data_IF_757292530474
#
_entry.id   IF_757292530474
#
_cell.length_a   1.000
_cell.length_b   1.000
_cell.length_c   1.000
_cell.angle_alpha   90.00
_cell.angle_beta   90.00
_cell.angle_gamma   90.00
#
_symmetry.space_group_name_H-M   'P 1'
#
loop_
_entity.id
_entity.type
_entity.pdbx_description
1 polymer ?
#
# COMPACT_ATOMS: atom_id res chain seq x y z
N UNK A 1 -48.94 56.51 2.91
CA UNK A 1 -47.35 55.79 3.50
C UNK A 1 -47.78 54.61 4.03
N UNK A 2 -46.61 53.72 2.49
CA UNK A 2 -46.99 52.52 2.59
C UNK A 2 -45.39 51.82 3.27
N UNK A 3 -45.59 51.49 4.10
CA UNK A 3 -44.36 50.90 4.59
C UNK A 3 -43.85 49.44 4.03
N UNK A 4 -42.98 49.30 3.61
CA UNK A 4 -42.05 48.15 2.63
C UNK A 4 -41.17 47.60 4.02
N UNK A 5 -41.82 46.05 4.19
CA UNK A 5 -40.92 45.70 5.44
C UNK A 5 -39.89 44.71 3.97
N UNK A 6 -38.53 45.04 4.09
CA UNK A 6 -37.67 44.78 3.53
C UNK A 6 -36.60 43.19 4.82
N UNK A 7 -37.35 41.78 4.14
CA UNK A 7 -36.77 40.49 4.73
C UNK A 7 -35.73 40.11 4.33
N UNK A 8 -34.20 40.36 5.00
CA UNK A 8 -32.97 39.79 4.66
C UNK A 8 -33.25 38.04 5.15
N UNK A 9 -33.11 37.59 4.29
CA UNK A 9 -32.72 36.19 3.87
C UNK A 9 -31.38 35.75 4.27
N UNK A 10 -30.68 35.59 5.57
CA UNK A 10 -29.40 35.63 5.91
C UNK A 10 -28.95 34.09 5.76
N UNK A 11 -28.31 33.82 4.78
CA UNK A 11 -27.49 32.80 3.86
C UNK A 11 -26.68 32.75 5.30
N UNK A 12 -26.83 31.49 6.15
CA UNK A 12 -25.66 31.16 7.35
C UNK A 12 -25.05 29.97 6.57
N UNK A 13 -23.80 30.08 5.64
CA UNK A 13 -22.94 29.13 4.50
C UNK A 13 -22.57 28.44 6.20
N UNK A 14 -23.05 27.08 6.71
CA UNK A 14 -22.56 25.89 7.13
C UNK A 14 -21.50 25.63 6.49
N UNK A 15 -19.95 26.30 6.68
CA UNK A 15 -18.91 25.53 6.33
C UNK A 15 -18.63 24.21 7.23
N UNK A 16 -18.82 23.17 6.66
CA UNK A 16 -18.67 21.62 7.35
C UNK A 16 -17.15 21.43 7.39
N UNK A 17 -16.60 22.36 8.15
CA UNK A 17 -15.57 21.04 8.60
C UNK A 17 -15.26 20.03 8.31
N UNK A 18 -14.97 19.52 7.36
CA UNK A 18 -14.68 17.94 7.27
C UNK A 18 -13.87 17.47 8.46
N UNK A 19 -14.16 16.87 9.08
CA UNK A 19 -13.70 16.32 10.65
C UNK A 19 -12.43 15.27 9.83
N UNK A 20 -11.44 15.65 10.46
CA UNK A 20 -10.96 14.64 9.17
C UNK A 20 -10.72 13.26 9.84
N UNK A 21 -11.75 12.25 9.04
CA UNK A 21 -11.89 10.87 9.61
C UNK A 21 -10.34 10.76 9.72
N UNK A 22 -10.30 9.79 10.74
CA UNK A 22 -8.59 8.78 10.70
C UNK A 22 -9.32 7.82 9.76
N UNK A 23 -7.26 7.48 8.86
CA UNK A 23 -7.95 6.02 8.05
C UNK A 23 -8.46 5.10 8.21
N UNK A 24 -8.11 4.71 9.69
CA UNK A 24 -8.76 3.22 9.66
C UNK A 24 -10.70 3.22 10.61
N UNK A 25 -10.45 4.66 10.22
CA UNK A 25 -12.51 4.81 10.42
C UNK A 25 -12.94 5.46 8.90
N UNK A 26 -12.56 4.80 8.02
CA UNK A 26 -13.18 5.66 6.64
C UNK A 26 -13.70 4.06 5.96
N UNK A 27 -15.13 4.50 5.62
CA UNK A 27 -16.24 3.64 5.19
C UNK A 27 -16.45 4.09 3.88
N UNK A 28 -16.64 2.86 3.35
CA UNK A 28 -17.39 3.00 1.28
C UNK A 28 -16.49 3.69 0.78
N UNK A 29 -14.75 3.81 1.14
CA UNK A 29 -13.90 4.82 0.02
C UNK A 29 -13.10 3.81 -0.59
N UNK A 30 -12.40 4.22 -1.59
CA UNK A 30 -11.52 3.72 -2.67
C UNK A 30 -10.19 3.95 -2.22
N UNK A 31 -9.48 2.65 -1.85
CA UNK A 31 -8.13 2.53 -1.64
C UNK A 31 -6.96 2.24 -2.30
N UNK A 32 -6.09 2.84 -3.04
CA UNK A 32 -5.21 2.29 -3.41
C UNK A 32 -3.59 1.69 -3.21
N UNK A 33 -3.10 0.65 -3.09
CA UNK A 33 -1.85 0.78 -2.22
C UNK A 33 -1.26 -0.13 -3.38
N UNK A 34 0.30 0.48 -3.77
CA UNK A 34 1.23 -0.11 -4.60
C UNK A 34 2.70 -0.30 -3.43
N UNK A 35 2.70 -1.29 -3.45
CA UNK A 35 3.92 -2.08 -3.01
C UNK A 35 5.38 -2.38 -3.70
N UNK A 36 6.30 -2.91 -3.38
CA UNK A 36 7.75 -3.43 -4.32
C UNK A 36 7.37 -4.94 -4.59
N UNK A 37 7.33 -5.57 -3.17
CA UNK A 37 7.41 -6.96 -3.46
C UNK A 37 5.71 -7.68 -2.90
N UNK A 38 5.34 -9.00 -3.36
CA UNK A 38 4.28 -9.30 -2.94
C UNK A 38 4.86 -9.82 -1.30
N UNK A 39 4.36 -9.31 -0.42
CA UNK A 39 4.45 -9.24 1.07
C UNK A 39 4.65 -7.96 2.37
N UNK A 40 5.56 -7.00 1.84
CA UNK A 40 5.80 -5.66 1.88
C UNK A 40 4.65 -4.99 2.25
N UNK A 41 3.22 -5.13 1.78
CA UNK A 41 1.80 -4.85 2.43
C UNK A 41 0.91 -5.33 3.34
N UNK A 42 1.05 -6.32 3.73
CA UNK A 42 0.78 -7.38 5.00
C UNK A 42 1.58 -7.26 6.14
N UNK A 43 3.23 -6.89 5.47
CA UNK A 43 4.33 -7.00 6.72
C UNK A 43 3.95 -4.98 7.03
N UNK A 44 3.82 -4.64 6.18
CA UNK A 44 4.12 -2.79 6.54
C UNK A 44 2.36 -2.23 6.81
N UNK A 45 1.78 -2.76 6.13
CA UNK A 45 0.21 -2.50 6.34
C UNK A 45 -1.02 -2.92 6.28
N UNK A 46 -0.63 -4.70 6.93
CA UNK A 46 -1.69 -5.31 6.84
C UNK A 46 -2.45 -5.55 8.13
N UNK A 47 -2.61 -4.83 9.03
CA UNK A 47 -3.75 -4.34 10.28
C UNK A 47 -4.43 -3.63 9.53
N UNK A 48 -3.48 -2.51 9.01
CA UNK A 48 -4.40 -1.19 8.38
C UNK A 48 -5.65 -1.57 7.44
N UNK A 49 -4.81 -2.33 6.14
CA UNK A 49 -6.33 -3.44 5.10
C UNK A 49 -7.14 -3.77 5.70
N UNK A 50 -6.43 -4.52 6.93
CA UNK A 50 -7.33 -5.43 7.32
C UNK A 50 -9.09 -4.52 8.04
N UNK A 51 -8.31 -3.46 8.81
CA UNK A 51 -9.53 -2.29 9.21
C UNK A 51 -10.20 -2.17 8.23
N UNK A 52 -9.50 -1.48 7.13
CA UNK A 52 -10.11 -0.62 5.86
C UNK A 52 -11.48 -1.63 5.05
N UNK A 53 -10.79 -2.94 4.85
CA UNK A 53 -11.57 -3.92 4.34
C UNK A 53 -13.37 -4.33 5.21
N UNK A 54 -12.79 -4.50 6.49
CA UNK A 54 -13.56 -4.51 7.76
C UNK A 54 -14.67 -3.44 7.48
N UNK A 55 -14.25 -1.97 7.13
CA UNK A 55 -14.55 -1.03 7.18
C UNK A 55 -15.76 -0.99 5.73
N UNK A 56 -15.75 -1.77 4.86
CA UNK A 56 -16.60 -1.80 3.48
C UNK A 56 -15.70 -1.39 2.20
N UNK A 57 -14.59 -0.70 2.71
CA UNK A 57 -14.04 0.63 1.89
C UNK A 57 -13.35 -0.82 0.71
N UNK A 58 -12.84 -0.11 -0.86
CA UNK A 58 -12.45 -1.37 -1.69
C UNK A 58 -11.02 -0.56 -1.78
N UNK A 59 -10.26 -1.94 -1.74
CA UNK A 59 -8.45 -2.14 -1.06
C UNK A 59 -8.36 -2.35 -2.74
N UNK A 60 -7.38 -1.47 -3.88
CA UNK A 60 -6.33 -2.38 -4.38
C UNK A 60 -5.12 -2.33 -4.44
N UNK A 61 -4.75 -3.40 -4.57
CA UNK A 61 -3.06 -3.62 -4.46
C UNK A 61 -2.23 -3.53 -6.14
N UNK A 62 -1.51 -2.87 -6.05
CA UNK A 62 -0.48 -2.90 -7.25
C UNK A 62 0.88 -3.09 -6.79
N UNK A 63 1.20 -4.81 -7.35
CA UNK A 63 2.99 -5.09 -7.13
C UNK A 63 3.46 -5.21 -7.96
N UNK A 64 4.67 -4.42 -8.25
CA UNK A 64 5.69 -3.81 -8.77
C UNK A 64 6.50 -5.02 -9.57
N UNK A 65 6.82 -5.92 -8.50
CA UNK A 65 7.83 -6.73 -8.64
C UNK A 65 7.33 -8.71 -8.79
N UNK A 66 8.10 -9.49 -9.18
CA UNK A 66 7.74 -11.00 -9.22
C UNK A 66 8.57 -11.49 -8.11
N UNK A 67 9.18 -10.77 -7.48
CA UNK A 67 9.50 -11.17 -6.13
C UNK A 67 10.87 -12.74 -6.15
N UNK A 68 11.03 -13.08 -7.89
CA UNK A 68 11.58 -14.04 -7.93
C UNK A 68 13.33 -14.89 -7.42
N UNK A 69 13.34 -13.86 -6.66
CA UNK A 69 15.26 -14.12 -6.30
C UNK A 69 15.26 -14.47 -4.96
N UNK A 70 14.44 -14.22 -3.74
CA UNK A 70 14.71 -14.62 -2.20
C UNK A 70 14.83 -15.57 -2.07
N UNK A 71 15.96 -16.57 -2.48
CA UNK A 71 15.46 -18.30 -1.76
C UNK A 71 16.96 -18.93 -1.82
N UNK A 72 17.48 -19.51 -0.89
CA UNK A 72 19.08 -20.55 -0.21
C UNK A 72 18.23 -21.61 -1.15
N UNK A 73 17.70 -22.11 -1.49
CA UNK A 73 17.08 -23.60 -2.13
C UNK A 73 17.54 -23.96 -3.11
N UNK A 74 18.77 -24.25 -3.46
CA UNK A 74 19.67 -24.43 -4.60
C UNK A 74 18.24 -25.07 -5.76
N UNK A 75 17.53 -25.78 -5.33
CA UNK A 75 16.33 -26.51 -5.83
C UNK A 75 15.41 -25.38 -6.65
N UNK A 76 15.38 -24.37 -6.14
CA UNK A 76 14.38 -23.34 -6.62
C UNK A 76 14.80 -22.48 -7.97
N UNK A 77 13.34 -22.39 -8.83
CA UNK A 77 14.33 -21.34 -10.17
C UNK A 77 13.25 -20.44 -10.10
N UNK A 78 13.61 -19.62 -10.23
CA UNK A 78 13.34 -17.42 -10.28
C UNK A 78 11.31 -17.65 -10.80
N UNK A 79 11.40 -18.68 -11.90
CA UNK A 79 9.84 -18.91 -12.23
C UNK A 79 9.10 -19.36 -10.88
N UNK A 80 9.58 -20.52 -10.77
CA UNK A 80 8.72 -21.21 -9.41
C UNK A 80 8.54 -20.60 -8.07
N UNK A 81 9.49 -19.96 -7.63
CA UNK A 81 9.61 -19.06 -6.69
C UNK A 81 8.18 -17.64 -6.99
N UNK A 82 8.11 -17.03 -7.88
CA UNK A 82 7.45 -16.27 -8.63
C UNK A 82 5.86 -16.88 -8.53
N UNK A 83 5.99 -17.76 -8.98
CA UNK A 83 4.63 -18.43 -8.82
C UNK A 83 4.27 -18.65 -7.08
N UNK A 84 4.77 -19.72 -6.66
CA UNK A 84 4.97 -19.78 -4.99
C UNK A 84 4.45 -18.31 -4.27
N UNK A 85 5.38 -17.43 -4.66
CA UNK A 85 5.02 -16.08 -3.93
C UNK A 85 3.64 -15.53 -4.19
N UNK A 86 3.17 -15.35 -5.36
CA UNK A 86 2.09 -14.75 -6.39
C UNK A 86 1.00 -15.91 -5.34
N UNK A 87 0.94 -16.61 -5.22
CA UNK A 87 -0.20 -17.90 -4.45
C UNK A 87 -0.25 -17.10 -3.08
N UNK A 88 1.20 -17.01 -2.19
CA UNK A 88 1.39 -16.98 -0.82
C UNK A 88 0.71 -15.37 -0.72
N UNK A 89 0.73 -14.30 -1.65
CA UNK A 89 0.31 -13.55 -1.71
C UNK A 89 -1.60 -13.39 -1.80
N UNK A 90 -1.94 -13.93 -2.69
CA UNK A 90 -3.07 -14.33 -2.87
C UNK A 90 -3.87 -14.45 -1.82
N UNK A 91 -3.27 -15.39 -1.26
CA UNK A 91 -3.90 -16.18 0.15
C UNK A 91 -3.85 -15.51 1.29
N UNK A 92 -2.86 -14.56 1.49
CA UNK A 92 -2.37 -13.84 2.40
C UNK A 92 -3.65 -12.38 2.54
N UNK A 93 -3.56 -12.02 0.87
CA UNK A 93 -4.60 -10.83 0.97
C UNK A 93 -5.78 -11.10 1.32
N UNK A 94 -6.41 -12.62 0.86
CA UNK A 94 -7.74 -13.01 0.85
C UNK A 94 -7.90 -13.06 2.43
N UNK A 95 -7.22 -13.37 2.96
CA UNK A 95 -7.50 -13.80 4.39
C UNK A 95 -7.98 -12.10 5.00
N UNK A 96 -6.95 -11.16 4.81
CA UNK A 96 -7.25 -9.56 5.47
C UNK A 96 -8.71 -8.84 4.68
N UNK A 97 -9.04 -9.38 3.67
CA UNK A 97 -10.26 -9.19 3.50
C UNK A 97 -10.18 -8.82 1.62
N UNK A 98 -8.77 -8.46 1.00
CA UNK A 98 -8.67 -7.82 -0.47
C UNK A 98 -8.72 -9.18 -1.42
N UNK A 99 -9.66 -9.11 -2.29
CA UNK A 99 -9.86 -10.17 -3.22
C UNK A 99 -8.94 -9.93 -3.93
N UNK A 100 -8.34 -11.44 -4.28
CA UNK A 100 -7.72 -11.46 -5.93
C UNK A 100 -7.76 -10.37 -7.07
N UNK A 101 -8.72 -10.63 -7.30
CA UNK A 101 -9.37 -9.32 -8.43
C UNK A 101 -8.76 -8.29 -8.12
N UNK A 102 -8.52 -7.54 -7.26
CA UNK A 102 -8.24 -6.67 -6.90
C UNK A 102 -6.77 -6.08 -6.73
N UNK A 103 -5.87 -6.97 -7.02
CA UNK A 103 -4.47 -7.34 -7.02
C UNK A 103 -3.80 -7.15 -8.52
N UNK A 104 -3.09 -6.46 -8.86
CA UNK A 104 -2.39 -5.82 -9.95
C UNK A 104 -1.28 -6.40 -10.16
N UNK A 105 -0.67 -6.99 -11.11
CA UNK A 105 0.94 -7.46 -11.25
C UNK A 105 1.60 -6.76 -12.38
N UNK A 106 2.10 -5.96 -11.79
CA UNK A 106 2.93 -5.26 -13.11
C UNK A 106 4.20 -6.26 -13.50
N UNK A 107 4.49 -7.25 -13.21
CA UNK A 107 5.18 -8.61 -13.16
C UNK A 107 6.64 -7.83 -13.70
N UNK A 108 7.55 -6.91 -12.73
CA UNK A 108 8.60 -6.33 -12.87
C UNK A 108 9.58 -7.70 -12.21
N UNK A 109 10.97 -7.86 -13.04
CA UNK A 109 11.97 -8.90 -12.20
C UNK A 109 12.68 -8.28 -10.52
N UNK A 110 12.39 -9.05 -9.83
CA UNK A 110 13.01 -8.79 -8.40
C UNK A 110 14.63 -7.97 -8.47
N UNK A 111 14.78 -7.29 -7.41
CA UNK A 111 15.97 -6.30 -7.78
C UNK A 111 16.21 -5.21 -9.26
N UNK A 112 15.34 -5.38 -10.34
CA UNK A 112 15.47 -4.64 -11.15
C UNK A 112 14.79 -3.59 -11.35
N UNK A 113 14.40 -2.89 -10.57
CA UNK A 113 13.12 -1.96 -11.00
C UNK A 113 14.28 -0.50 -11.20
N UNK A 114 15.45 -0.24 -10.47
CA UNK A 114 16.05 0.07 -11.19
C UNK A 114 16.75 0.89 -12.28
N UNK A 115 16.91 -0.64 -13.31
CA UNK A 115 17.16 -0.76 -14.44
C UNK A 115 16.47 -0.80 -15.48
N UNK A 116 14.73 -0.69 -15.32
CA UNK A 116 13.75 -0.83 -15.71
C UNK A 116 13.39 0.80 -15.97
N UNK A 117 12.75 0.69 -17.55
CA UNK A 117 12.62 1.70 -18.02
C UNK A 117 11.53 2.87 -17.40
N UNK A 118 12.12 3.71 -16.43
CA UNK A 118 11.33 4.80 -15.68
C UNK A 118 10.34 5.26 -15.98
N UNK A 119 10.53 5.76 -17.21
CA UNK A 119 8.88 6.58 -17.75
C UNK A 119 7.87 6.08 -17.91
N UNK A 120 8.44 4.36 -18.37
CA UNK A 120 6.99 2.85 -18.64
C UNK A 120 6.82 3.16 -17.14
N UNK A 121 7.00 3.05 -16.05
CA UNK A 121 7.00 2.54 -14.78
C UNK A 121 6.39 3.65 -14.31
N UNK A 122 6.41 4.87 -14.17
CA UNK A 122 5.56 6.12 -13.72
C UNK A 122 4.01 5.83 -14.62
N UNK A 123 4.57 6.15 -15.96
CA UNK A 123 3.58 5.70 -17.24
C UNK A 123 2.37 4.67 -16.21
N UNK A 124 2.92 3.70 -16.32
CA UNK A 124 1.64 2.39 -16.25
C UNK A 124 0.64 2.71 -14.72
N UNK A 125 1.80 2.99 -13.51
CA UNK A 125 1.27 3.37 -12.45
C UNK A 125 0.56 4.71 -12.25
N UNK A 126 0.46 5.72 -13.56
CA UNK A 126 -0.29 7.16 -14.04
C UNK A 126 -1.46 6.73 -14.27
N UNK A 127 -1.53 5.36 -15.35
CA UNK A 127 -2.47 5.35 -15.74
C UNK A 127 -3.45 4.32 -14.27
N UNK A 128 -3.10 3.72 -13.57
CA UNK A 128 -3.99 2.72 -12.58
C UNK A 128 -4.53 4.23 -12.08
N UNK A 129 -3.89 4.91 -11.11
CA UNK A 129 -3.57 5.91 -10.37
C UNK A 129 -5.12 6.81 -11.42
N UNK A 130 -5.37 7.25 -12.33
CA UNK A 130 -6.39 7.74 -13.22
C UNK A 130 -7.64 6.79 -13.20
N UNK A 131 -7.20 5.88 -13.27
CA UNK A 131 -8.44 4.47 -13.34
C UNK A 131 -9.28 4.53 -11.99
N UNK A 132 -8.92 4.27 -11.15
CA UNK A 132 -9.11 3.51 -9.98
C UNK A 132 -9.67 5.20 -9.02
N UNK A 133 -8.70 6.30 -9.09
CA UNK A 133 -9.40 7.35 -8.66
C UNK A 133 -9.39 6.93 -6.91
N UNK A 134 -8.56 6.64 -6.52
CA UNK A 134 -8.48 6.57 -4.74
C UNK A 134 -8.62 7.83 -3.56
N UNK A 135 -9.34 7.54 -2.83
CA UNK A 135 -9.57 8.22 -1.69
C UNK A 135 -8.37 8.69 -1.11
N UNK A 136 -7.55 7.19 -1.25
CA UNK A 136 -6.57 7.39 -0.51
C UNK A 136 -5.54 6.62 -1.25
N UNK A 137 -4.18 6.93 -1.05
CA UNK A 137 -2.99 5.91 -1.68
C UNK A 137 -2.12 5.60 -0.60
N UNK A 138 -1.77 4.03 -0.38
CA UNK A 138 -0.88 4.14 0.24
C UNK A 138 0.53 3.70 -0.39
N UNK A 139 1.87 3.70 -0.20
CA UNK A 139 2.77 2.88 -0.77
C UNK A 139 3.73 2.84 0.52
N UNK A 140 5.26 2.14 -0.42
CA UNK A 140 6.73 2.90 0.86
C UNK A 140 7.08 4.16 0.61
N UNK A 141 7.44 3.84 1.63
CA UNK A 141 8.09 5.62 1.77
C UNK A 141 9.04 5.58 1.43
N UNK A 142 9.10 7.17 0.61
CA UNK A 142 10.22 8.07 0.00
C UNK A 142 10.95 8.57 0.68
N UNK A 143 11.54 8.25 1.99
CA UNK A 143 12.05 9.13 2.86
C UNK A 143 13.57 8.43 2.72
N UNK A 144 14.55 9.21 3.53
CA UNK A 144 15.89 8.34 3.52
C UNK A 144 16.41 7.10 3.99
N UNK A 145 15.16 6.65 4.70
CA UNK A 145 15.64 5.54 5.36
C UNK A 145 16.31 4.13 3.64
N UNK A 146 15.32 4.11 2.77
CA UNK A 146 15.77 3.29 1.67
C UNK A 146 16.82 3.91 0.83
N UNK A 147 17.43 5.27 1.14
CA UNK A 147 18.62 5.68 0.04
C UNK A 147 19.55 5.41 0.41
N UNK A 148 19.67 4.63 1.70
CA UNK A 148 21.35 4.24 2.12
C UNK A 148 21.26 2.86 2.14
N UNK A 149 20.02 1.83 1.95
CA UNK A 149 20.61 0.57 1.70
C UNK A 149 20.02 -0.13 0.55
N UNK A 150 20.20 -1.32 0.46
CA UNK A 150 20.69 -2.01 -0.67
C UNK A 150 18.62 -1.96 -1.78
N UNK A 151 18.02 -2.20 -0.40
CA UNK A 151 16.35 -2.47 -0.94
C UNK A 151 16.21 -1.15 -2.32
N UNK A 152 16.86 -1.33 -3.42
CA UNK A 152 16.45 -0.90 -4.35
C UNK A 152 15.18 -0.62 -4.88
N UNK A 153 14.02 -1.67 -5.05
CA UNK A 153 13.26 -2.17 -5.37
C UNK A 153 12.31 -1.32 -4.97
N UNK A 154 12.39 -1.23 -3.19
CA UNK A 154 11.70 -0.20 -2.41
C UNK A 154 12.00 0.95 -2.47
N UNK A 155 13.12 1.38 -2.88
CA UNK A 155 13.12 3.17 -3.22
C UNK A 155 12.49 3.27 -4.61
N UNK A 156 12.61 2.22 -5.65
CA UNK A 156 12.24 2.77 -6.89
C UNK A 156 10.84 2.67 -7.31
N UNK A 157 10.16 1.76 -6.12
CA UNK A 157 8.48 1.86 -6.38
C UNK A 157 7.93 2.77 -5.59
N UNK A 158 8.53 3.67 -4.11
CA UNK A 158 8.26 4.60 -3.92
C UNK A 158 8.36 5.86 -4.82
N UNK A 159 9.70 6.07 -5.58
CA UNK A 159 9.85 7.05 -6.69
C UNK A 159 8.86 7.33 -7.37
N UNK A 160 8.77 6.41 -7.60
CA UNK A 160 8.03 6.11 -9.33
C UNK A 160 6.52 5.90 -8.45
N UNK A 161 5.97 5.66 -7.80
CA UNK A 161 4.54 5.61 -7.56
C UNK A 161 4.21 7.45 -6.84
N UNK A 162 5.27 8.06 -6.24
CA UNK A 162 5.07 9.91 -6.24
C UNK A 162 4.93 10.74 -7.45
N UNK A 163 6.04 10.13 -8.38
CA UNK A 163 6.17 10.58 -9.62
C UNK A 163 4.63 10.16 -10.36
N UNK A 164 4.14 9.11 -10.16
CA UNK A 164 2.66 9.08 -10.84
C UNK A 164 1.47 9.61 -10.53
N UNK A 165 1.87 10.19 -9.29
CA UNK A 165 0.86 10.79 -8.23
C UNK A 165 0.92 12.17 -8.87
N UNK A 166 2.19 12.44 -9.14
CA UNK A 166 2.67 14.02 -9.59
C UNK A 166 1.62 14.21 -10.93
N UNK A 167 1.98 12.77 -11.70
CA UNK A 167 1.47 12.90 -13.26
C UNK A 167 0.07 12.89 -13.22
N UNK A 168 -0.19 12.14 -12.29
CA UNK A 168 -1.96 11.39 -12.41
C UNK A 168 -2.22 12.94 -12.39
N UNK A 169 -2.02 13.78 -11.64
CA UNK A 169 -3.04 15.38 -11.48
C UNK A 169 -2.74 16.09 -12.97
N UNK A 170 -1.70 15.95 -13.54
CA UNK A 170 -1.81 16.94 -14.93
C UNK A 170 -1.64 16.04 -16.37
N UNK A 171 -2.93 16.86 -17.12
CA UNK A 171 -3.04 15.80 -18.31
C UNK A 171 -1.82 16.06 -19.53
N UNK A 172 -1.39 17.09 -19.74
CA UNK A 172 -0.10 16.82 -20.41
C UNK A 172 1.22 15.74 -19.97
N UNK A 173 0.86 14.62 -18.97
CA UNK A 173 2.12 13.91 -18.72
C UNK A 173 0.90 12.55 -19.22
N UNK A 174 1.67 11.71 -20.03
CA UNK A 174 0.92 10.83 -20.70
C UNK A 174 -0.12 11.22 -21.54
N UNK A 175 -0.44 11.77 -22.31
CA UNK A 175 -1.26 13.03 -23.06
C UNK A 175 -1.93 11.42 -23.80
N UNK A 176 -1.51 10.42 -24.08
CA UNK A 176 -2.53 9.07 -24.61
C UNK A 176 -3.25 8.05 -23.94
N UNK A 177 -3.22 8.40 -22.57
CA UNK A 177 -3.73 7.60 -21.55
C UNK A 177 -5.19 8.61 -21.79
N UNK A 178 -4.99 9.73 -21.70
CA UNK A 178 -6.72 10.11 -22.37
C UNK A 178 -7.10 10.65 -23.35
N UNK A 179 -6.27 10.73 -24.28
CA UNK A 179 -6.84 10.99 -25.73
C UNK A 179 -7.68 9.71 -25.94
N UNK A 180 -6.65 8.40 -26.29
CA UNK A 180 -6.66 7.24 -26.33
C UNK A 180 -7.47 5.98 -25.65
N UNK A 181 -7.30 6.07 -24.34
CA UNK A 181 -8.05 5.31 -23.50
C UNK A 181 -8.98 6.14 -22.21
N UNK A 182 -9.52 7.18 -22.54
CA UNK A 182 -10.46 7.90 -21.84
C UNK A 182 -9.70 8.23 -20.24
N UNK A 183 -8.74 8.09 -19.92
CA UNK A 183 -8.24 8.04 -18.41
C UNK A 183 -8.40 9.99 -18.05
N UNK A 184 -9.32 10.19 -17.25
CA UNK A 184 -8.77 11.65 -16.93
C UNK A 184 -8.14 11.99 -15.89
N UNK A 185 -7.46 13.07 -16.09
CA UNK A 185 -6.49 13.87 -15.05
C UNK A 185 -7.32 13.49 -13.59
N UNK A 186 -6.48 12.80 -12.33
CA UNK A 186 -6.56 12.99 -11.13
C UNK A 186 -5.70 13.18 -10.32
N UNK A 187 -6.68 14.02 -8.81
CA UNK A 187 -5.50 14.02 -8.23
C UNK A 187 -5.89 13.47 -6.76
N UNK A 188 -4.89 12.64 -6.25
CA UNK A 188 -4.93 11.86 -5.37
C UNK A 188 -5.21 12.82 -3.83
N UNK A 189 -6.09 13.04 -3.20
CA UNK A 189 -6.51 13.70 -1.83
C UNK A 189 -5.57 13.56 -0.70
N UNK A 190 -4.90 12.26 -0.51
CA UNK A 190 -4.09 11.55 1.02
C UNK A 190 -3.23 11.10 0.59
N UNK A 191 -2.06 10.62 1.19
CA UNK A 191 -0.98 9.51 1.27
C UNK A 191 -0.99 9.18 2.47
N UNK A 192 -0.41 7.64 2.39
CA UNK A 192 -0.05 7.22 3.96
C UNK A 192 1.18 5.93 3.08
N UNK A 193 2.60 6.70 3.85
CA UNK A 193 3.47 6.12 3.32
C UNK A 193 4.03 5.01 4.33
N UNK A 194 3.61 3.42 4.42
CA UNK A 194 4.66 2.83 5.17
C UNK A 194 6.32 2.51 4.82
N UNK A 195 6.87 1.78 6.59
CA UNK A 195 7.47 1.76 6.87
C UNK A 195 8.78 2.91 6.42
N UNK A 196 8.16 4.05 7.33
CA UNK A 196 8.94 4.99 7.48
C UNK A 196 10.01 5.07 8.54
N UNK A 197 11.06 5.93 8.39
CA UNK A 197 12.00 5.94 9.57
C UNK A 197 10.89 6.47 10.76
N UNK A 198 11.54 6.14 12.06
CA UNK A 198 11.02 6.44 13.53
C UNK A 198 11.18 8.08 13.11
N UNK A 199 11.68 9.09 12.75
CA UNK A 199 11.62 10.41 13.03
C UNK A 199 10.60 11.10 11.83
N UNK A 200 10.24 10.02 10.86
CA UNK A 200 9.56 10.30 9.52
C UNK A 200 8.16 10.17 9.86
N UNK A 201 7.75 9.37 10.61
CA UNK A 201 6.22 8.48 11.38
C UNK A 201 5.44 9.40 11.94
N UNK A 202 4.68 10.35 11.49
CA UNK A 202 3.84 11.21 11.89
C UNK A 202 2.36 10.54 12.18
N UNK A 203 2.16 9.22 11.42
CA UNK A 203 0.74 9.00 11.68
C UNK A 203 0.97 7.34 12.22
N UNK A 204 -0.23 6.98 13.15
CA UNK A 204 -0.36 5.50 13.81
C UNK A 204 -1.30 5.21 13.76
N UNK A 205 -2.02 3.52 13.44
CA UNK A 205 -3.23 3.25 13.34
C UNK A 205 -2.79 1.83 14.68
N UNK A 206 -3.86 1.93 15.31
CA UNK A 206 -3.62 0.98 16.44
C UNK A 206 -4.58 -0.22 15.71
N UNK A 207 -3.86 -1.73 15.93
CA UNK A 207 -4.24 -2.66 15.09
C UNK A 207 -4.32 -3.39 15.99
N UNK A 208 -4.49 -3.71 17.29
CA UNK A 208 -4.95 -4.89 18.56
C UNK A 208 -6.07 -5.44 17.99
N UNK A 209 -7.15 -4.73 17.45
CA UNK A 209 -8.39 -5.74 17.25
C UNK A 209 -8.54 -6.76 16.21
N UNK A 210 -7.10 -6.73 15.00
CA UNK A 210 -6.54 -7.45 13.81
C UNK A 210 -5.37 -7.63 14.32
N UNK A 211 -4.81 -8.01 14.96
CA UNK A 211 -3.07 -8.14 15.20
C UNK A 211 -2.69 -9.41 14.56
N UNK A 212 -3.57 -10.32 15.34
CA UNK A 212 -3.53 -11.91 15.23
C UNK A 212 -3.99 -12.00 13.40
N UNK A 213 -5.01 -11.48 13.38
CA UNK A 213 -5.26 -11.59 11.65
C UNK A 213 -4.19 -11.14 10.72
N UNK A 214 -3.51 -10.21 10.95
CA UNK A 214 -2.33 -9.52 10.38
C UNK A 214 -1.74 -10.79 10.31
N UNK A 215 -0.92 -11.30 11.53
CA UNK A 215 0.25 -12.14 11.92
C UNK A 215 -0.49 -13.69 10.89
N UNK A 216 -2.17 -13.95 11.17
CA UNK A 216 -2.03 -15.22 10.41
C UNK A 216 -2.12 -15.09 9.18
N UNK A 217 -2.14 -13.78 8.27
CA UNK A 217 -2.07 -13.48 6.82
C UNK A 217 -0.59 -13.28 6.67
N UNK A 218 0.46 -13.01 7.30
CA UNK A 218 1.51 -12.60 7.37
C UNK A 218 2.32 -13.84 7.45
N UNK A 219 1.72 -15.03 8.35
CA UNK A 219 2.15 -16.29 7.98
C UNK A 219 1.85 -16.91 6.67
N UNK A 220 1.02 -16.63 5.54
CA UNK A 220 1.33 -17.09 4.72
C UNK A 220 2.11 -16.90 3.64
N UNK A 221 2.84 -15.98 3.90
CA UNK A 221 4.35 -15.86 3.68
C UNK A 221 4.87 -16.92 3.23
N UNK A 222 4.81 -18.06 3.51
CA UNK A 222 5.75 -19.76 4.00
C UNK A 222 7.46 -19.37 3.22
N UNK A 223 7.09 -19.07 2.17
CA UNK A 223 8.68 -19.18 1.31
C UNK A 223 9.82 -18.09 2.04
N UNK A 224 9.09 -16.97 2.51
CA UNK A 224 9.97 -15.29 3.40
C UNK A 224 10.32 -16.03 4.86
N UNK A 225 10.17 -17.21 5.59
CA UNK A 225 10.04 -17.47 6.36
C UNK A 225 11.69 -18.80 6.04
N UNK A 226 12.55 -18.89 7.51
CA UNK A 226 12.83 -20.25 7.63
C UNK A 226 11.82 -21.27 8.08
N UNK A 227 11.88 -22.45 8.25
CA UNK A 227 13.37 -23.08 7.50
C UNK A 227 13.21 -23.09 5.74
N UNK A 228 12.09 -22.73 5.45
CA UNK A 228 11.03 -22.87 3.78
C UNK A 228 12.72 -21.76 2.69
N UNK A 229 12.50 -20.65 3.03
CA UNK A 229 13.72 -20.19 2.62
C UNK A 229 15.19 -20.77 2.17
N UNK A 230 15.53 -21.67 3.16
CA UNK A 230 16.55 -22.44 2.89
C UNK A 230 16.14 -24.05 1.85
N UNK A 231 14.71 -24.22 2.05
CA UNK A 231 14.81 -25.24 1.54
C UNK A 231 13.18 -25.21 1.52
N UNK A 232 12.80 -25.05 0.77
CA UNK A 232 10.96 -25.31 -0.09
C UNK A 232 10.24 -26.22 0.90
N UNK A 233 9.47 -25.92 1.72
CA UNK A 233 8.10 -26.90 1.70
C UNK A 233 6.57 -25.50 1.90
N UNK A 234 5.50 -25.88 1.45
CA UNK A 234 4.06 -25.03 1.03
C UNK A 234 4.03 -25.33 2.28
N UNK A 235 3.70 -26.10 3.25
CA UNK A 235 3.38 -26.27 4.79
C UNK A 235 4.35 -25.91 5.93
N UNK A 236 3.91 -25.35 6.98
CA UNK A 236 4.51 -25.28 8.14
C UNK A 236 4.62 -26.30 8.49
N UNK A 237 5.19 -26.79 9.72
CA UNK A 237 5.35 -26.90 10.87
C UNK A 237 4.74 -26.27 11.74
N UNK A 238 4.07 -27.27 12.74
CA UNK A 238 3.53 -26.49 14.10
C UNK A 238 4.69 -25.79 14.77
N UNK A 239 5.83 -25.89 15.08
CA UNK A 239 6.45 -25.50 15.91
C UNK A 239 7.13 -23.99 15.31
N UNK A 240 7.66 -24.51 13.77
CA UNK A 240 8.15 -23.48 13.19
C UNK A 240 6.83 -22.05 12.92
N UNK A 241 6.06 -22.60 12.49
CA UNK A 241 5.00 -21.87 12.76
C UNK A 241 4.84 -20.85 13.74
N UNK A 242 4.62 -21.35 15.49
CA UNK A 242 4.77 -20.80 16.74
C UNK A 242 5.73 -20.26 17.01
N UNK A 243 7.28 -20.21 16.08
CA UNK A 243 8.10 -19.79 16.40
C UNK A 243 8.21 -18.17 15.62
N UNK A 244 7.53 -18.39 14.22
CA UNK A 244 6.88 -17.37 13.39
C UNK A 244 6.33 -16.16 14.39
N UNK A 245 5.32 -16.50 14.41
CA UNK A 245 4.17 -15.94 14.84
C UNK A 245 4.47 -14.85 16.05
N UNK A 246 5.51 -16.14 16.82
CA UNK A 246 5.94 -15.46 17.96
C UNK A 246 7.18 -13.90 17.80
N UNK A 247 7.93 -14.61 16.65
CA UNK A 247 8.84 -13.20 16.53
C UNK A 247 8.23 -11.91 15.30
N UNK A 248 6.69 -12.49 14.83
CA UNK A 248 6.51 -11.25 14.71
C UNK A 248 5.39 -10.57 15.56
N UNK A 249 5.16 -11.18 16.45
CA UNK A 249 4.69 -10.59 17.82
C UNK A 249 5.40 -9.37 18.59
N UNK A 250 6.36 -9.74 18.37
CA UNK A 250 7.74 -9.36 19.18
C UNK A 250 8.15 -7.88 18.57
N UNK A 251 8.82 -8.32 17.03
CA UNK A 251 8.98 -6.88 16.02
C UNK A 251 8.00 -5.93 15.84
N UNK A 252 6.06 -6.55 16.12
CA UNK A 252 5.39 -5.15 15.64
C UNK A 252 5.41 -4.44 16.14
N UNK A 253 5.48 -3.32 16.29
CA UNK A 253 6.01 -1.73 16.84
C UNK A 253 4.47 -1.52 17.68
N UNK A 254 5.03 -1.10 19.01
CA UNK A 254 3.97 -0.92 19.97
C UNK A 254 4.03 0.31 20.59
N UNK A 255 2.87 1.42 20.58
CA UNK A 255 3.18 2.83 20.64
C UNK A 255 1.83 2.56 21.82
N UNK A 256 2.31 3.24 23.15
CA UNK A 256 1.40 3.32 24.39
C UNK A 256 0.58 1.74 24.86
N UNK A 257 1.53 0.77 24.84
CA UNK A 257 1.14 -0.97 24.57
C UNK A 257 0.37 -1.09 23.96
N UNK A 258 -0.08 -0.53 23.26
CA UNK A 258 -0.67 -0.92 21.52
C UNK A 258 0.07 -1.18 20.87
N UNK A 259 -0.20 -2.53 20.13
CA UNK A 259 0.23 -2.52 18.39
C UNK A 259 -0.30 -1.80 17.34
N UNK A 260 0.54 -1.01 16.73
CA UNK A 260 0.67 0.05 15.92
C UNK A 260 1.12 -0.03 14.34
N UNK A 261 0.69 0.11 13.48
CA UNK A 261 1.14 0.42 12.46
C UNK A 261 1.42 1.93 11.90
N UNK A 262 2.89 2.09 11.56
CA UNK A 262 3.19 3.38 11.49
C UNK A 262 3.33 4.03 10.09
N UNK A 263 2.92 5.31 10.10
CA UNK A 263 2.55 5.54 8.34
C UNK A 263 3.15 7.44 8.34
N UNK A 264 3.91 7.91 7.17
CA UNK A 264 4.35 9.05 7.14
C UNK A 264 3.11 9.76 5.79
N UNK A 265 2.36 10.44 6.93
CA UNK A 265 0.84 11.19 6.46
C UNK A 265 1.48 12.41 5.25
N UNK A 266 1.05 12.60 4.64
CA UNK A 266 1.06 13.46 3.71
C UNK A 266 -0.52 13.78 2.78
N UNK A 267 -0.13 15.50 2.26
CA UNK A 267 -1.82 15.55 1.79
C UNK A 267 -0.96 16.33 0.88
N UNK A 268 -1.90 16.33 -0.52
CA UNK A 268 -0.67 16.86 -1.63
C UNK A 268 0.92 16.68 -1.75
N UNK A 269 1.50 17.92 -2.81
CA UNK A 269 2.89 18.03 -3.27
C UNK A 269 2.74 18.86 -1.99
N UNK A 270 4.12 18.76 -1.57
CA UNK A 270 4.60 19.88 -0.35
C UNK A 270 4.79 21.47 -1.39
N UNK A 271 4.41 22.72 -1.07
CA UNK A 271 4.56 23.51 -1.55
C UNK A 271 6.29 24.22 -1.04
N UNK A 272 7.16 24.00 -1.83
CA UNK A 272 8.69 24.25 -1.71
C UNK A 272 8.55 25.96 -1.58
#
# INVERSE_FOLDING_TARGET
>A
MKLAALLGLIFTCIVAQAQNTRLENLHGKTILLFTPHPDDDVFGAGGTIALLNRNQNKVYIVIYTNDDKGSYDPAMSSQRLAEIRKHEEEVSEGLIGTPKENITWLGYDDGMLEYAAQPKLVEEATAIIRRVRPDVLLSVDPGEWYQRWHKTDHRMAAFNTIDAVRAAEFWLYFPNQRLQQGLQPYKVPEMYFFYPSPQEANYFVNIDDVAELKFDAAAKQVSQFEPAVNKYRPDWEPADLAKAKSEMRSEQRRKDGHYVEAFRYATGFVQY
#
